data_IF_058251442909
#
_entry.id   IF_058251442909
#
_cell.length_a   1.000
_cell.length_b   1.000
_cell.length_c   1.000
_cell.angle_alpha   90.00
_cell.angle_beta   90.00
_cell.angle_gamma   90.00
#
_symmetry.space_group_name_H-M   'P 1'
#
loop_
_entity.id
_entity.type
_entity.pdbx_description
1 polymer ?
#
# COMPACT_ATOMS: atom_id res chain seq x y z
N UNK A 1 -18.17 -2.52 0.62
CA UNK A 1 -17.02 -2.98 0.18
C UNK A 1 -15.38 -3.11 0.08
N UNK A 2 -14.95 -3.88 0.01
CA UNK A 2 -13.15 -4.09 0.57
C UNK A 2 -12.50 -3.48 -0.71
N UNK A 3 -12.09 -2.42 -0.25
CA UNK A 3 -10.97 -1.42 -1.23
C UNK A 3 -9.25 -1.68 -0.14
N UNK A 4 -8.77 -1.96 -1.42
CA UNK A 4 -7.06 -2.16 -1.32
C UNK A 4 -6.34 -1.11 -1.75
N UNK A 5 -5.37 -0.31 -1.02
CA UNK A 5 -4.52 1.07 -1.14
C UNK A 5 -3.39 0.82 -0.70
N UNK A 6 -2.61 0.69 -2.36
CA UNK A 6 -1.45 0.55 -2.22
C UNK A 6 -0.72 2.14 -2.65
N UNK A 7 0.24 2.71 -1.43
CA UNK A 7 1.58 3.37 -1.15
C UNK A 7 2.20 2.94 -1.68
N UNK A 8 2.73 4.03 -2.48
CA UNK A 8 4.11 3.83 -3.42
C UNK A 8 5.77 3.57 -2.38
N UNK A 9 6.12 2.87 -3.03
CA UNK A 9 6.97 1.86 -2.07
C UNK A 9 8.24 3.26 -1.37
N UNK A 10 8.55 2.58 0.18
CA UNK A 10 9.07 3.58 0.56
C UNK A 10 8.30 5.05 1.12
N UNK A 11 6.97 4.55 1.14
CA UNK A 11 6.18 5.93 1.54
C UNK A 11 6.42 5.86 3.36
N UNK A 12 6.04 6.30 3.74
CA UNK A 12 5.94 6.64 5.50
C UNK A 12 4.85 7.00 5.50
N UNK A 13 4.13 5.39 5.86
CA UNK A 13 2.99 6.07 6.54
C UNK A 13 3.03 5.67 8.16
N UNK A 14 3.28 7.04 8.81
CA UNK A 14 3.52 7.25 10.11
C UNK A 14 3.58 8.46 10.03
N UNK A 15 2.99 8.84 11.70
CA UNK A 15 3.10 10.58 12.59
C UNK A 15 4.51 10.69 12.33
N UNK A 16 5.51 9.81 12.34
CA UNK A 16 6.94 10.16 12.28
C UNK A 16 7.22 10.38 10.68
N UNK A 17 7.58 11.59 10.49
CA UNK A 17 8.25 11.66 8.92
C UNK A 17 7.14 11.75 8.31
N UNK A 18 6.06 11.84 8.16
CA UNK A 18 4.56 11.47 7.41
C UNK A 18 5.19 11.52 5.55
N UNK A 19 5.25 10.96 4.84
CA UNK A 19 5.12 11.14 3.79
C UNK A 19 4.09 12.02 2.84
N UNK A 20 3.79 12.94 2.34
CA UNK A 20 2.70 13.25 1.41
C UNK A 20 1.42 12.81 1.02
N UNK A 21 1.75 11.48 0.13
CA UNK A 21 0.56 11.13 -0.55
C UNK A 21 0.31 9.88 1.02
N UNK A 22 0.95 9.81 2.10
CA UNK A 22 0.38 9.21 3.40
C UNK A 22 -0.57 9.77 4.29
N UNK A 23 -0.18 11.48 4.26
CA UNK A 23 -0.99 12.13 4.79
C UNK A 23 -2.26 12.50 4.29
N UNK A 24 -2.30 12.52 2.71
CA UNK A 24 -3.68 12.31 2.06
C UNK A 24 -4.14 11.09 2.37
N UNK A 25 -4.07 10.13 1.96
CA UNK A 25 -4.78 9.15 2.38
C UNK A 25 -5.40 8.71 3.76
N UNK A 26 -4.60 8.79 4.69
CA UNK A 26 -4.92 8.73 6.14
C UNK A 26 -5.88 9.98 6.38
N UNK A 27 -5.99 10.80 6.09
CA UNK A 27 -7.08 11.56 5.95
C UNK A 27 -7.88 11.89 5.24
N UNK A 28 -7.97 11.54 3.82
CA UNK A 28 -9.77 10.80 3.11
C UNK A 28 -10.12 10.00 3.71
N UNK A 29 -9.03 8.70 3.95
CA UNK A 29 -9.90 7.48 4.66
C UNK A 29 -10.75 7.73 5.90
N UNK A 30 -10.21 9.00 6.85
CA UNK A 30 -10.89 8.94 7.92
C UNK A 30 -12.42 9.43 8.22
N UNK A 31 -12.45 10.53 6.93
CA UNK A 31 -13.91 11.10 5.99
C UNK A 31 -14.63 9.45 5.38
N UNK A 32 -14.19 8.73 4.73
CA UNK A 32 -14.91 7.83 4.36
C UNK A 32 -16.31 6.78 4.54
N UNK A 33 -17.31 6.54 4.49
CA UNK A 33 -18.08 5.64 5.05
C UNK A 33 -17.41 4.24 4.82
N UNK A 34 -16.68 4.02 3.89
CA UNK A 34 -16.06 2.47 3.89
C UNK A 34 -14.87 2.75 4.95
N UNK A 35 -14.25 3.47 5.64
CA UNK A 35 -12.95 3.58 6.43
C UNK A 35 -13.00 2.25 7.01
N UNK A 36 -14.26 1.73 7.25
CA UNK A 36 -13.49 0.10 8.25
C UNK A 36 -13.98 -1.16 6.85
N UNK A 37 -13.66 -0.96 5.78
CA UNK A 37 -13.02 -1.85 4.57
C UNK A 37 -12.44 -1.32 3.91
N UNK A 38 -11.63 -0.46 4.13
CA UNK A 38 -10.13 -0.26 3.35
C UNK A 38 -9.05 -0.72 4.45
N UNK A 39 -7.91 -1.03 3.79
CA UNK A 39 -6.76 -1.66 4.19
C UNK A 39 -5.49 -0.91 3.04
N UNK A 40 -4.43 -0.29 3.99
CA UNK A 40 -3.84 0.70 3.53
C UNK A 40 -2.31 -0.64 3.07
N UNK A 41 -1.85 -0.70 2.24
CA UNK A 41 -0.39 -1.38 2.00
C UNK A 41 0.29 -0.57 1.47
N UNK A 42 1.57 -1.18 2.58
CA UNK A 42 2.88 -0.09 2.22
C UNK A 42 4.13 -0.75 2.73
N UNK A 43 5.16 0.11 2.77
CA UNK A 43 6.75 -0.47 3.65
C UNK A 43 7.25 0.62 4.28
N UNK A 44 6.85 0.79 5.66
CA UNK A 44 7.00 1.47 6.18
C UNK A 44 7.77 1.22 7.48
N UNK A 45 9.29 2.11 8.01
CA UNK A 45 10.10 1.02 8.87
C UNK A 45 9.58 1.56 10.12
N UNK A 46 8.81 2.61 10.36
CA UNK A 46 8.36 3.02 11.76
C UNK A 46 7.52 2.33 12.48
N UNK A 47 7.13 2.06 13.41
CA UNK A 47 6.41 1.27 14.86
C UNK A 47 5.09 2.44 14.63
N UNK A 48 4.93 3.05 14.86
CA UNK A 48 3.26 3.05 14.72
C UNK A 48 2.96 3.89 12.92
N UNK A 49 1.42 3.38 12.67
CA UNK A 49 1.07 3.99 11.40
C UNK A 49 -0.05 4.76 11.86
N UNK A 50 -0.71 5.82 10.55
CA UNK A 50 -1.24 6.53 10.67
C UNK A 50 -2.74 6.04 11.18
N UNK A 51 -2.70 4.70 10.38
CA UNK A 51 -4.41 3.83 10.71
C UNK A 51 -4.13 2.63 11.28
N UNK A 52 -5.36 1.85 11.81
CA UNK A 52 -4.83 0.49 12.25
C UNK A 52 -4.74 -0.31 11.11
N UNK A 53 -5.86 -0.25 10.09
CA UNK A 53 -5.73 -0.85 8.76
C UNK A 53 -4.31 -0.46 7.99
N UNK A 54 -3.32 -1.01 8.38
CA UNK A 54 -2.50 -0.90 7.76
C UNK A 54 -1.73 -2.17 7.55
N UNK A 55 -1.52 -2.73 6.64
CA UNK A 55 -0.34 -4.00 6.61
C UNK A 55 0.82 -3.40 5.61
N UNK A 56 1.77 -3.87 6.32
CA UNK A 56 3.13 -3.77 5.87
C UNK A 56 3.71 -4.83 4.90
N UNK A 57 4.59 -4.59 4.37
CA UNK A 57 5.33 -5.30 3.06
C UNK A 57 6.42 -5.35 3.10
N UNK A 58 6.89 -6.40 3.76
CA UNK A 58 8.24 -6.67 4.29
C UNK A 58 8.77 -7.15 2.98
N UNK A 59 10.24 -6.67 2.15
CA UNK A 59 10.60 -7.17 1.49
C UNK A 59 12.07 -7.50 1.87
N UNK A 60 12.33 -8.94 1.09
CA UNK A 60 13.91 -9.71 1.82
C UNK A 60 15.04 -8.62 0.89
N UNK A 61 16.39 -8.43 1.17
CA UNK A 61 16.95 -8.05 0.72
C UNK A 61 17.81 -8.50 -0.37
N UNK A 62 17.69 -8.07 -1.62
CA UNK A 62 18.07 -9.18 -2.83
C UNK A 62 19.24 -8.40 -3.82
N UNK A 63 20.22 -8.56 -4.22
CA UNK A 63 21.26 -8.06 -4.76
C UNK A 63 20.69 -7.42 -6.34
N UNK A 64 19.63 -8.36 -7.09
CA UNK A 64 20.10 -8.48 -8.28
C UNK A 64 18.12 -8.49 -8.74
N UNK A 65 17.19 -8.30 -7.94
CA UNK A 65 15.71 -7.71 -8.26
C UNK A 65 15.33 -6.50 -7.87
N UNK A 66 14.60 -6.02 -8.80
CA UNK A 66 13.79 -4.56 -9.02
C UNK A 66 12.63 -4.70 -7.41
N UNK A 67 13.58 -4.00 -6.26
CA UNK A 67 12.41 -3.69 -5.07
C UNK A 67 11.23 -3.64 -5.40
N UNK A 68 10.62 -2.90 -5.86
CA UNK A 68 9.23 -2.36 -7.07
C UNK A 68 8.77 -3.57 -7.08
N UNK A 69 9.27 -3.96 -7.93
CA UNK A 69 8.40 -5.51 -8.48
C UNK A 69 8.26 -6.34 -7.80
N UNK A 70 9.02 -6.64 -6.52
CA UNK A 70 9.06 -7.40 -5.62
C UNK A 70 7.87 -6.70 -4.89
N UNK A 71 7.76 -5.57 -4.45
CA UNK A 71 6.70 -4.98 -3.96
C UNK A 71 5.43 -4.96 -4.05
N UNK A 72 5.04 -4.92 -5.57
CA UNK A 72 4.08 -5.05 -6.18
C UNK A 72 3.61 -6.43 -6.35
N UNK A 73 4.83 -7.64 -6.44
CA UNK A 73 4.37 -9.06 -6.79
C UNK A 73 3.87 -9.34 -5.12
N UNK A 74 4.69 -9.14 -4.10
CA UNK A 74 4.03 -9.04 -2.83
C UNK A 74 2.48 -8.92 -2.45
N UNK A 75 2.55 -7.47 -2.75
CA UNK A 75 0.92 -6.87 -2.78
C UNK A 75 -0.29 -7.59 -3.13
N UNK A 76 0.31 -8.05 -4.92
CA UNK A 76 -0.79 -9.08 -5.67
C UNK A 76 -0.91 -10.23 -4.96
N UNK A 77 -0.15 -11.05 -4.59
CA UNK A 77 -0.31 -12.54 -3.85
C UNK A 77 -1.00 -12.01 -2.59
N UNK A 78 -1.71 -11.45 -1.78
CA UNK A 78 -2.14 -10.73 -0.89
C UNK A 78 -3.75 -10.63 -1.40
N UNK A 79 -3.56 -9.81 -2.30
CA UNK A 79 -4.65 -9.43 -3.16
C UNK A 79 -5.54 -10.66 -3.93
N UNK A 80 -4.91 -11.60 -4.31
CA UNK A 80 -5.29 -12.52 -4.74
C UNK A 80 -6.25 -13.57 -3.95
N UNK A 81 -5.50 -13.48 -2.46
CA UNK A 81 -6.05 -14.12 -1.47
C UNK A 81 -7.57 -13.83 -0.87
N UNK A 82 -7.45 -12.16 -0.63
CA UNK A 82 -8.50 -11.22 -0.15
C UNK A 82 -9.63 -11.04 -1.41
N UNK A 83 -9.39 -10.60 -2.03
CA UNK A 83 -10.41 -10.43 -3.20
C UNK A 83 -11.00 -9.19 -3.48
N UNK A 84 -10.22 -7.92 -3.07
CA UNK A 84 -11.11 -6.50 -2.70
C UNK A 84 -11.57 -6.54 -4.17
N UNK A 85 -12.72 -5.46 -3.58
CA UNK A 85 -13.90 -4.93 -5.10
C UNK A 85 -12.42 -3.62 -5.81
N UNK A 86 -11.96 -2.93 -5.04
CA UNK A 86 -11.11 -1.47 -5.85
C UNK A 86 -9.96 -2.06 -5.25
N UNK A 87 -9.28 -1.80 -6.16
CA UNK A 87 -7.72 -1.37 -6.08
C UNK A 87 -7.16 0.15 -6.15
N UNK A 88 -6.90 1.02 -5.49
CA UNK A 88 -6.11 1.87 -5.94
C UNK A 88 -4.89 2.32 -5.49
N UNK A 89 -4.44 2.81 -6.52
CA UNK A 89 -3.03 3.05 -6.61
C UNK A 89 -2.42 4.67 -6.61
N UNK A 90 -1.38 4.90 -5.72
CA UNK A 90 -1.19 6.31 -5.83
C UNK A 90 0.68 7.05 -6.11
N UNK A 91 0.54 7.65 -7.45
CA UNK A 91 1.79 8.01 -7.55
C UNK A 91 2.64 7.40 -8.36
N UNK A 92 2.44 5.93 -8.92
CA UNK A 92 3.57 5.34 -9.48
C UNK A 92 2.47 4.54 -10.55
N UNK A 93 2.40 5.36 -11.87
CA UNK A 93 1.69 4.21 -13.07
C UNK A 93 2.66 2.86 -13.63
N UNK A 94 3.66 2.87 -13.37
CA UNK A 94 4.80 1.97 -13.24
C UNK A 94 4.04 0.18 -12.54
N UNK A 95 3.43 1.10 -11.51
CA UNK A 95 3.00 -0.35 -10.91
C UNK A 95 1.55 -0.99 -11.83
N UNK A 96 0.88 0.09 -12.03
CA UNK A 96 -0.48 -0.41 -13.57
C UNK A 96 0.09 -1.40 -14.24
N UNK A 97 1.41 -0.80 -14.91
CA UNK A 97 1.55 -1.71 -16.18
C UNK A 97 1.97 -3.36 -15.13
N UNK A 98 2.89 -3.65 -13.96
CA UNK A 98 2.99 -4.75 -13.37
C UNK A 98 1.67 -5.73 -13.18
N UNK A 99 0.96 -4.63 -12.47
CA UNK A 99 -0.62 -5.29 -12.45
C UNK A 99 -1.18 -5.98 -13.38
N UNK A 100 -0.86 -5.55 -14.86
CA UNK A 100 -1.48 -5.59 -15.76
C UNK A 100 -1.20 -7.30 -16.99
N UNK A 101 0.37 -7.55 -15.81
CA UNK A 101 1.00 -8.45 -16.42
C UNK A 101 0.69 -9.67 -15.73
N UNK A 102 -0.10 -9.74 -15.12
CA UNK A 102 -0.29 -10.89 -13.65
C UNK A 102 -1.91 -10.93 -13.99
#
# INVERSE_FOLDING_TARGET
>A
MKVSILLPYKENYSPTYPGAVSIFVSSTNKLSKYKNEITVYGSTNYKKKLSKNYVNIDLKKKFLRSQSKEYVSKFLDIQKKINPDVIEIHNRPAYVELLKKI
#
